data_IF_863468785169
#
_entry.id   IF_863468785169
#
_cell.length_a   1.000
_cell.length_b   1.000
_cell.length_c   1.000
_cell.angle_alpha   90.00
_cell.angle_beta   90.00
_cell.angle_gamma   90.00
#
_symmetry.space_group_name_H-M   'P 1'
#
loop_
_entity.id
_entity.type
_entity.pdbx_description
1 polymer ?
#
# COMPACT_ATOMS: atom_id res chain seq x y z
N UNK A 1 24.32 8.54 9.88
CA UNK A 1 23.45 8.73 9.15
C UNK A 1 22.76 7.57 8.60
N UNK A 2 21.51 7.06 9.48
CA UNK A 2 21.04 5.64 9.37
C UNK A 2 20.49 5.39 8.24
N UNK A 3 20.71 4.86 7.35
CA UNK A 3 19.62 4.67 5.65
C UNK A 3 18.79 3.60 5.86
N UNK A 4 19.41 2.36 6.98
CA UNK A 4 18.45 1.69 7.35
C UNK A 4 17.18 2.05 8.06
N UNK A 5 16.94 2.94 8.81
CA UNK A 5 16.00 3.38 9.31
C UNK A 5 14.98 3.73 8.38
N UNK A 6 15.44 4.74 7.04
CA UNK A 6 14.26 5.34 6.31
C UNK A 6 14.00 3.95 5.55
N UNK A 7 14.55 2.93 5.00
CA UNK A 7 14.40 1.60 4.09
C UNK A 7 13.38 1.51 5.06
N UNK A 8 13.97 1.06 6.36
CA UNK A 8 12.65 0.37 7.66
C UNK A 8 11.53 1.46 7.55
N UNK A 9 11.44 2.31 7.30
CA UNK A 9 10.12 3.43 7.65
C UNK A 9 9.34 3.34 5.92
N UNK A 10 10.04 3.39 4.89
CA UNK A 10 9.53 3.73 3.59
C UNK A 10 8.91 2.36 3.40
N UNK A 11 9.25 0.85 3.75
CA UNK A 11 8.70 -0.08 3.64
C UNK A 11 8.14 -0.36 4.54
N UNK A 12 7.69 0.28 5.97
CA UNK A 12 6.61 -0.29 6.79
C UNK A 12 5.03 0.98 6.40
N UNK A 13 5.35 1.70 5.79
CA UNK A 13 4.41 2.85 4.89
C UNK A 13 3.73 2.39 3.65
N UNK A 14 4.67 1.50 2.98
CA UNK A 14 4.22 0.64 1.76
C UNK A 14 3.35 -0.64 2.45
N UNK A 15 3.76 -1.41 3.31
CA UNK A 15 2.85 -2.43 4.04
C UNK A 15 1.71 -2.05 4.41
N UNK A 16 1.76 -0.57 5.47
CA UNK A 16 0.44 0.27 5.77
C UNK A 16 -0.17 0.46 4.55
N UNK A 17 -0.05 1.09 3.69
CA UNK A 17 -0.67 1.67 2.19
C UNK A 17 -1.61 0.26 1.65
N UNK A 18 -0.94 -1.05 1.64
CA UNK A 18 -1.21 -1.96 1.26
C UNK A 18 -2.08 -2.48 1.90
N UNK A 19 -2.53 -3.01 3.62
CA UNK A 19 -3.15 -3.46 4.70
C UNK A 19 -4.85 -2.33 4.10
N UNK A 20 -4.42 -0.77 3.71
CA UNK A 20 -5.21 -0.21 4.18
C UNK A 20 -6.15 -0.47 2.36
N UNK A 21 -5.34 -0.51 1.04
CA UNK A 21 -5.94 -1.02 -0.12
C UNK A 21 -6.72 -2.13 0.37
N UNK A 22 -6.15 -3.26 1.20
CA UNK A 22 -6.49 -5.00 0.87
C UNK A 22 -8.17 -4.34 2.14
N UNK A 23 -8.27 -3.66 3.17
CA UNK A 23 -9.66 -3.35 3.81
C UNK A 23 -10.34 -2.88 2.88
N UNK A 24 -10.25 -2.04 2.14
CA UNK A 24 -11.04 -1.29 1.61
C UNK A 24 -11.63 -2.14 0.68
N UNK A 25 -10.93 -3.03 0.39
CA UNK A 25 -11.15 -3.96 -1.25
C UNK A 25 -11.76 -4.89 -0.56
N UNK A 26 -11.59 -5.38 0.40
CA UNK A 26 -12.70 -7.01 1.49
C UNK A 26 -13.70 -5.84 1.93
N UNK A 27 -14.40 -4.40 2.35
CA UNK A 27 -15.11 -4.17 2.77
C UNK A 27 -16.27 -3.63 1.81
N UNK A 28 -15.79 -2.98 0.84
CA UNK A 28 -16.34 -2.77 -0.40
C UNK A 28 -16.30 -4.52 -1.50
N UNK A 29 -16.27 -5.71 -1.30
CA UNK A 29 -16.16 -6.76 -2.17
C UNK A 29 -17.85 -6.89 -2.61
N UNK A 30 -18.71 -6.60 -1.73
CA UNK A 30 -20.11 -6.64 -1.66
C UNK A 30 -20.88 -5.32 -2.18
N UNK A 31 -20.20 -4.61 -2.22
CA UNK A 31 -21.10 -3.31 -3.48
C UNK A 31 -20.72 -3.94 -4.89
N UNK A 32 -22.38 -3.95 -5.57
CA UNK A 32 -22.50 -3.98 -6.37
C UNK A 32 -22.10 -2.48 -7.72
N UNK A 33 -21.04 -2.73 -8.36
CA UNK A 33 -20.45 -1.62 -9.09
C UNK A 33 -18.89 -0.76 -8.63
N UNK A 34 -18.25 -1.78 -7.72
CA UNK A 34 -16.94 -1.03 -7.16
C UNK A 34 -16.14 -1.74 -8.04
N UNK A 35 -15.16 -0.39 -8.38
CA UNK A 35 -13.90 -0.99 -9.13
C UNK A 35 -12.80 -0.92 -8.11
N UNK A 36 -12.00 -2.42 -8.08
CA UNK A 36 -11.15 -1.99 -7.17
C UNK A 36 -9.65 -1.78 -7.39
N UNK A 37 -9.30 -1.13 -6.74
CA UNK A 37 -8.25 -0.56 -7.00
C UNK A 37 -6.47 -1.13 -6.36
N UNK A 38 -5.72 -0.98 -7.34
CA UNK A 38 -4.64 -1.91 -6.62
C UNK A 38 -3.55 -0.83 -6.66
N UNK A 39 -3.21 -1.25 -5.18
CA UNK A 39 -1.75 -0.14 -5.01
C UNK A 39 -1.24 -1.09 -6.33
N UNK A 40 0.22 0.12 -6.69
CA UNK A 40 1.02 -0.12 -7.60
C UNK A 40 2.51 0.21 -7.03
N UNK A 41 3.27 0.29 -6.42
CA UNK A 41 4.60 0.47 -5.89
C UNK A 41 5.80 0.38 -6.96
N UNK A 42 5.77 1.53 -7.15
CA UNK A 42 7.27 1.93 -8.43
C UNK A 42 8.13 2.31 -7.67
N UNK A 43 9.74 1.48 -7.54
CA UNK A 43 10.86 1.90 -7.41
C UNK A 43 11.49 3.02 -7.72
N UNK A 44 11.53 4.22 -6.86
CA UNK A 44 12.33 5.24 -7.19
C UNK A 44 13.78 5.00 -7.33
N UNK A 45 14.15 4.16 -8.40
CA UNK A 45 15.56 4.75 -9.00
C UNK A 45 15.98 6.17 -9.19
N UNK A 46 17.32 6.64 -7.98
CA UNK A 46 18.25 7.23 -8.35
C UNK A 46 19.53 6.89 -8.76
#
# INVERSE_FOLDING_TARGET
MYPALWIAKTGLDAEQTRMAVISNNLANVNTTGFKRDRAVFEDLIY
#
